data_IF_762935030078
#
_entry.id   IF_762935030078
#
_cell.length_a   1.000
_cell.length_b   1.000
_cell.length_c   1.000
_cell.angle_alpha   90.00
_cell.angle_beta   90.00
_cell.angle_gamma   90.00
#
_symmetry.space_group_name_H-M   'P 1'
#
loop_
_entity.id
_entity.type
_entity.pdbx_description
1 polymer ?
#
# COMPACT_ATOMS: atom_id res chain seq x y z
N UNK A 1 -18.34 -7.57 -54.77
CA UNK A 1 -16.83 -7.80 -53.97
C UNK A 1 -17.52 -8.85 -52.75
N UNK A 2 -19.01 -8.18 -52.32
CA UNK A 2 -18.71 -9.68 -51.17
C UNK A 2 -19.14 -10.83 -51.42
N UNK A 3 -19.72 -11.18 -52.61
CA UNK A 3 -19.66 -12.21 -53.00
C UNK A 3 -18.31 -13.18 -53.15
N UNK A 4 -17.55 -12.01 -53.70
CA UNK A 4 -15.88 -12.91 -53.94
C UNK A 4 -15.58 -13.10 -52.97
N UNK A 5 -15.23 -12.43 -51.53
CA UNK A 5 -15.07 -12.49 -50.17
C UNK A 5 -15.37 -13.65 -49.57
N UNK A 6 -16.85 -13.85 -50.00
CA UNK A 6 -17.54 -15.07 -49.28
C UNK A 6 -16.93 -16.48 -49.68
N UNK A 7 -16.60 -16.17 -51.07
CA UNK A 7 -16.31 -17.53 -52.13
C UNK A 7 -14.73 -18.20 -51.33
N UNK A 8 -13.77 -16.84 -51.40
CA UNK A 8 -12.26 -16.86 -50.79
C UNK A 8 -12.61 -17.55 -49.38
N UNK A 9 -13.38 -16.94 -48.51
CA UNK A 9 -13.78 -17.12 -47.01
C UNK A 9 -14.08 -19.27 -47.05
N UNK A 10 -14.76 -19.27 -47.75
CA UNK A 10 -15.37 -20.69 -47.99
C UNK A 10 -13.87 -21.66 -48.83
N UNK A 11 -13.54 -21.01 -49.72
CA UNK A 11 -12.11 -22.29 -50.03
C UNK A 11 -11.28 -21.89 -48.99
N UNK A 12 -11.13 -20.87 -48.80
CA UNK A 12 -9.98 -20.88 -47.09
C UNK A 12 -10.38 -21.85 -46.16
N UNK A 13 -11.38 -22.24 -45.75
CA UNK A 13 -12.28 -23.14 -44.57
C UNK A 13 -11.96 -24.84 -45.39
N UNK A 14 -11.76 -24.80 -46.84
CA UNK A 14 -12.10 -26.31 -47.25
C UNK A 14 -10.47 -26.78 -47.63
N UNK A 15 -9.48 -25.63 -47.60
CA UNK A 15 -7.75 -25.86 -47.94
C UNK A 15 -7.07 -25.01 -46.82
N UNK A 16 -7.16 -24.46 -46.01
CA UNK A 16 -6.71 -23.58 -44.70
C UNK A 16 -6.83 -24.08 -43.88
N UNK A 17 -5.54 -23.45 -43.08
CA UNK A 17 -5.65 -23.32 -41.72
C UNK A 17 -5.53 -21.96 -41.24
N UNK A 18 -6.14 -21.45 -40.44
CA UNK A 18 -6.47 -19.74 -40.01
C UNK A 18 -4.74 -19.23 -39.75
N UNK A 19 -4.21 -18.65 -39.85
CA UNK A 19 -2.75 -18.09 -39.78
C UNK A 19 -3.49 -17.58 -37.80
N UNK A 20 -3.03 -18.38 -37.09
CA UNK A 20 -2.74 -17.78 -35.62
C UNK A 20 -1.38 -16.57 -35.28
N UNK A 21 -1.88 -15.62 -34.65
CA UNK A 21 -0.74 -14.50 -34.25
C UNK A 21 -0.20 -14.94 -32.83
N UNK A 22 0.88 -14.62 -32.72
CA UNK A 22 1.77 -14.59 -31.43
C UNK A 22 1.33 -13.72 -30.36
N UNK A 23 1.19 -14.20 -29.38
CA UNK A 23 1.01 -13.23 -28.12
C UNK A 23 1.87 -13.51 -26.78
N UNK A 24 1.63 -12.47 -26.14
CA UNK A 24 2.72 -12.37 -24.88
C UNK A 24 2.16 -12.12 -23.68
N UNK A 25 2.01 -13.19 -22.82
CA UNK A 25 1.29 -13.27 -21.42
C UNK A 25 2.84 -13.08 -20.06
N UNK A 26 2.14 -12.59 -19.06
CA UNK A 26 2.53 -12.44 -18.08
C UNK A 26 2.69 -13.82 -17.24
N UNK A 27 4.43 -14.24 -17.04
CA UNK A 27 4.71 -16.05 -16.52
C UNK A 27 3.51 -15.73 -15.26
N UNK A 28 3.68 -17.27 -14.64
CA UNK A 28 3.15 -17.46 -13.51
C UNK A 28 4.15 -17.11 -12.36
N UNK A 29 5.01 -16.67 -12.41
CA UNK A 29 5.88 -15.84 -11.23
C UNK A 29 5.67 -14.35 -11.30
N UNK A 30 4.82 -13.89 -12.38
CA UNK A 30 4.86 -12.42 -12.50
C UNK A 30 6.24 -11.20 -12.64
N UNK A 31 7.57 -12.06 -12.68
CA UNK A 31 8.63 -11.59 -12.77
C UNK A 31 8.98 -11.34 -14.37
N UNK A 32 8.63 -12.21 -15.54
CA UNK A 32 8.74 -12.01 -16.88
C UNK A 32 7.35 -12.53 -17.63
N UNK A 33 7.89 -12.43 -19.09
CA UNK A 33 6.82 -12.73 -20.06
C UNK A 33 7.21 -13.85 -21.14
N UNK A 34 6.15 -14.61 -20.99
CA UNK A 34 6.21 -15.43 -21.76
C UNK A 34 5.62 -15.41 -23.40
N UNK A 35 6.32 -15.61 -24.61
CA UNK A 35 5.73 -15.94 -25.35
C UNK A 35 5.18 -17.37 -25.91
N UNK A 36 3.73 -16.62 -26.61
CA UNK A 36 2.88 -17.85 -26.99
C UNK A 36 2.79 -17.78 -29.05
N UNK A 37 4.24 -18.50 -29.59
CA UNK A 37 4.10 -18.29 -31.07
C UNK A 37 3.33 -18.86 -31.71
N UNK A 38 3.02 -17.60 -32.34
CA UNK A 38 2.36 -17.64 -33.39
C UNK A 38 2.48 -18.74 -34.85
N UNK A 39 1.98 -19.24 -35.62
CA UNK A 39 2.18 -19.89 -36.84
C UNK A 39 1.76 -19.52 -37.93
N UNK A 40 2.03 -19.59 -39.20
CA UNK A 40 0.93 -19.07 -40.60
C UNK A 40 0.02 -20.29 -40.48
N UNK A 41 -0.98 -19.25 -41.64
CA UNK A 41 -1.92 -20.13 -42.21
C UNK A 41 -1.63 -20.33 -43.45
N UNK A 42 -2.65 -20.94 -43.92
CA UNK A 42 -2.56 -21.75 -45.65
C UNK A 42 -3.97 -21.41 -46.15
N UNK A 43 -4.01 -20.81 -47.32
CA UNK A 43 -5.13 -20.10 -48.39
C UNK A 43 -4.93 -19.89 -49.38
N UNK A 44 -6.32 -20.11 -49.90
CA UNK A 44 -5.87 -19.80 -51.42
C UNK A 44 -5.13 -18.28 -51.92
N UNK A 45 -4.83 -18.48 -53.39
CA UNK A 45 -4.55 -17.33 -54.20
C UNK A 45 -5.87 -16.79 -54.50
N UNK A 46 -6.02 -15.59 -54.07
CA UNK A 46 -7.04 -14.62 -54.66
C UNK A 46 -7.07 -13.88 -55.65
N UNK A 47 -5.86 -13.94 -56.58
CA UNK A 47 -5.58 -13.21 -57.65
C UNK A 47 -5.87 -14.89 -59.05
N UNK A 48 -5.34 -16.02 -58.59
CA UNK A 48 -5.56 -17.15 -58.99
C UNK A 48 -7.26 -17.49 -59.37
N UNK A 49 -8.06 -17.25 -58.30
CA UNK A 49 -9.30 -17.22 -58.17
C UNK A 49 -10.37 -16.47 -59.10
N UNK A 50 -9.93 -14.84 -58.67
CA UNK A 50 -10.37 -13.74 -59.76
C UNK A 50 -10.71 -14.16 -61.13
N UNK A 51 -9.05 -14.98 -61.54
CA UNK A 51 -8.93 -15.28 -62.93
C UNK A 51 -9.67 -15.94 -63.70
N UNK A 52 -9.62 -17.03 -62.48
CA UNK A 52 -10.60 -18.29 -62.85
C UNK A 52 -11.63 -17.64 -62.98
N UNK A 53 -12.88 -17.00 -62.00
CA UNK A 53 -14.20 -16.54 -62.16
C UNK A 53 -13.77 -15.56 -63.20
N UNK A 54 -12.72 -15.10 -63.60
CA UNK A 54 -13.09 -14.29 -65.23
C UNK A 54 -13.41 -15.53 -66.17
N UNK A 55 -12.66 -16.48 -66.74
CA UNK A 55 -12.39 -16.89 -67.53
C UNK A 55 -13.39 -17.54 -67.78
N UNK A 56 -14.06 -18.24 -66.28
CA UNK A 56 -15.33 -18.87 -66.45
C UNK A 56 -16.31 -18.26 -66.55
N UNK A 57 -16.85 -17.15 -66.47
CA UNK A 57 -17.55 -15.63 -66.85
C UNK A 57 -17.83 -15.81 -68.01
N UNK A 58 -16.66 -15.63 -68.63
CA UNK A 58 -16.76 -15.65 -70.40
C UNK A 58 -16.69 -16.79 -71.31
N UNK A 59 -16.28 -17.88 -71.25
CA UNK A 59 -16.97 -18.99 -71.53
C UNK A 59 -18.57 -19.45 -71.57
N UNK A 60 -18.98 -19.50 -70.24
CA UNK A 60 -20.04 -19.70 -69.83
C UNK A 60 -20.25 -21.46 -69.70
N UNK A 61 -18.77 -21.51 -69.42
CA UNK A 61 -18.75 -23.22 -69.07
C UNK A 61 -18.35 -23.84 -67.85
N UNK A 62 -18.91 -25.09 -67.18
CA UNK A 62 -18.24 -25.36 -66.38
C UNK A 62 -16.71 -25.48 -66.41
N UNK A 63 -15.75 -25.02 -65.68
CA UNK A 63 -14.72 -24.88 -65.62
C UNK A 63 -13.86 -25.64 -64.28
N UNK A 64 -13.07 -26.40 -64.76
CA UNK A 64 -12.46 -27.37 -63.73
C UNK A 64 -10.60 -26.04 -63.41
N UNK A 65 -10.92 -25.66 -62.03
CA UNK A 65 -9.47 -24.90 -61.70
C UNK A 65 -8.67 -25.18 -60.74
N UNK A 66 -7.58 -25.80 -61.07
CA UNK A 66 -6.47 -26.15 -60.05
C UNK A 66 -6.09 -24.67 -59.35
N UNK A 67 -6.53 -24.18 -57.97
CA UNK A 67 -6.51 -23.31 -57.04
C UNK A 67 -4.61 -23.44 -55.99
N UNK A 68 -4.13 -22.54 -56.73
CA UNK A 68 -2.68 -22.92 -55.76
C UNK A 68 -3.17 -22.16 -54.15
N UNK A 69 -2.42 -22.86 -53.18
CA UNK A 69 -2.44 -23.04 -51.83
C UNK A 69 -1.27 -21.89 -51.64
N UNK A 70 -0.90 -20.70 -50.82
CA UNK A 70 0.18 -20.18 -50.64
C UNK A 70 0.06 -19.53 -48.78
N UNK A 71 1.38 -19.49 -48.27
CA UNK A 71 1.40 -19.31 -46.88
C UNK A 71 0.71 -17.59 -46.54
N UNK A 72 -0.09 -17.85 -45.42
CA UNK A 72 -0.71 -16.74 -44.80
C UNK A 72 -0.11 -16.35 -43.61
N UNK A 73 1.05 -15.20 -43.53
CA UNK A 73 1.53 -14.61 -42.50
C UNK A 73 0.39 -14.49 -41.63
N UNK A 74 0.79 -14.44 -39.93
CA UNK A 74 0.01 -14.04 -38.56
C UNK A 74 0.60 -12.32 -39.11
N UNK A 75 -0.75 -11.52 -38.33
CA UNK A 75 -0.59 -10.43 -38.11
C UNK A 75 0.12 -9.96 -37.02
N UNK A 76 0.77 -10.58 -36.49
CA UNK A 76 2.34 -10.83 -35.09
C UNK A 76 3.00 -11.79 -35.49
N UNK A 77 3.98 -11.82 -35.62
CA UNK A 77 4.95 -12.70 -35.72
C UNK A 77 5.91 -13.17 -34.33
N UNK A 78 6.09 -14.61 -34.05
CA UNK A 78 6.95 -14.76 -32.91
C UNK A 78 7.96 -13.81 -33.07
N UNK A 79 8.54 -13.40 -33.81
CA UNK A 79 9.59 -12.15 -33.26
C UNK A 79 9.39 -11.11 -32.65
N UNK A 80 8.46 -10.46 -33.21
CA UNK A 80 7.77 -9.39 -32.52
C UNK A 80 7.13 -9.28 -31.51
N UNK A 81 6.53 -10.52 -30.90
CA UNK A 81 5.97 -10.90 -29.97
C UNK A 81 7.28 -11.27 -28.98
N UNK A 82 8.35 -11.55 -29.56
CA UNK A 82 9.97 -12.18 -28.09
C UNK A 82 10.71 -10.81 -28.12
N UNK A 83 10.24 -9.73 -29.30
CA UNK A 83 11.03 -8.22 -28.98
C UNK A 83 10.17 -7.56 -27.98
N UNK A 84 8.77 -7.74 -27.86
CA UNK A 84 7.89 -6.88 -27.18
C UNK A 84 8.25 -7.21 -25.67
N UNK A 85 8.29 -8.62 -25.15
CA UNK A 85 8.28 -9.38 -24.29
C UNK A 85 9.70 -8.66 -24.04
N UNK A 86 10.65 -8.86 -24.41
CA UNK A 86 11.98 -8.31 -24.10
C UNK A 86 12.27 -6.84 -23.61
N UNK A 87 11.46 -5.97 -23.99
CA UNK A 87 10.94 -4.75 -23.75
C UNK A 87 9.95 -4.43 -22.53
N UNK A 88 8.94 -5.52 -22.44
CA UNK A 88 8.81 -5.44 -21.47
C UNK A 88 9.06 -5.90 -19.73
N UNK A 89 9.97 -6.86 -20.18
CA UNK A 89 10.72 -7.70 -18.83
C UNK A 89 12.24 -6.57 -18.61
N UNK A 90 12.43 -5.49 -19.55
CA UNK A 90 13.32 -4.55 -19.17
C UNK A 90 12.97 -3.59 -17.93
N UNK A 91 11.69 -3.61 -18.38
CA UNK A 91 10.70 -2.87 -17.94
C UNK A 91 10.37 -3.00 -16.00
N UNK A 92 9.75 -4.46 -16.50
CA UNK A 92 10.00 -4.99 -14.91
C UNK A 92 11.22 -5.13 -14.34
N UNK A 93 12.54 -5.38 -15.03
CA UNK A 93 13.18 -5.29 -13.86
C UNK A 93 14.27 -4.10 -13.46
N UNK A 94 13.58 -2.83 -13.56
CA UNK A 94 13.62 -1.44 -13.67
C UNK A 94 13.74 -1.25 -12.36
N UNK A 95 14.90 -0.55 -11.59
CA UNK A 95 14.53 -0.13 -9.55
C UNK A 95 13.77 0.81 -9.74
N UNK A 96 12.71 1.04 -9.25
CA UNK A 96 11.85 2.22 -8.73
C UNK A 96 11.87 2.03 -7.47
N UNK A 97 12.04 3.23 -6.78
CA UNK A 97 12.25 3.64 -5.48
C UNK A 97 11.86 5.33 -4.98
N UNK A 98 11.09 5.72 -4.33
CA UNK A 98 10.46 6.84 -4.06
C UNK A 98 10.84 7.04 -2.42
N UNK A 99 11.81 7.74 -1.64
CA UNK A 99 12.05 8.22 -0.73
C UNK A 99 11.47 9.42 -0.08
N UNK A 100 10.24 8.97 0.51
CA UNK A 100 9.07 10.03 1.51
C UNK A 100 9.74 10.30 2.73
N UNK A 101 8.80 11.27 3.13
CA UNK A 101 9.15 11.87 4.00
C UNK A 101 9.52 10.98 5.80
N UNK A 102 8.74 9.82 5.68
CA UNK A 102 8.48 9.27 6.75
C UNK A 102 9.65 7.85 6.53
N UNK A 103 9.02 7.18 5.13
CA UNK A 103 10.03 5.76 4.53
C UNK A 103 10.37 5.97 3.32
N UNK A 104 11.37 5.21 3.05
CA UNK A 104 11.47 4.51 1.38
C UNK A 104 10.59 3.60 0.80
N UNK A 105 9.89 3.87 -0.18
CA UNK A 105 9.04 2.99 -1.20
C UNK A 105 9.77 2.32 -2.37
N UNK A 106 9.01 1.29 -2.28
CA UNK A 106 10.24 0.39 -3.32
C UNK A 106 8.75 -0.20 -4.29
N UNK A 107 8.96 0.26 -5.55
CA UNK A 107 8.00 -0.85 -6.41
C UNK A 107 8.11 -2.06 -6.52
N UNK A 108 6.77 -2.65 -6.32
CA UNK A 108 7.02 -4.41 -6.20
C UNK A 108 7.06 -4.89 -7.70
N UNK A 109 7.35 -5.87 -7.50
CA UNK A 109 6.98 -7.16 -9.43
C UNK A 109 5.85 -6.78 -9.37
N UNK A 110 4.62 -6.82 -8.93
CA UNK A 110 3.68 -7.26 -8.87
C UNK A 110 2.74 -5.53 -9.56
N UNK A 111 3.22 -4.37 -8.95
CA UNK A 111 2.87 -3.13 -9.07
C UNK A 111 3.76 -2.81 -10.66
N UNK A 112 4.95 -3.32 -10.50
CA UNK A 112 5.29 -3.50 -12.21
C UNK A 112 4.86 -3.59 -13.38
N UNK A 113 3.98 -4.74 -13.20
CA UNK A 113 3.23 -5.72 -13.85
C UNK A 113 2.18 -5.33 -14.48
N UNK A 114 1.70 -4.51 -13.47
CA UNK A 114 0.37 -3.68 -13.43
C UNK A 114 1.02 -2.69 -14.68
N UNK A 115 2.09 -2.15 -14.76
CA UNK A 115 2.23 -0.82 -15.57
C UNK A 115 2.80 -1.03 -16.93
N UNK A 116 3.14 -2.17 -17.53
CA UNK A 116 3.50 -3.02 -18.30
C UNK A 116 2.26 -3.55 -19.72
N UNK A 117 2.25 -3.33 -20.45
CA UNK A 117 1.39 -3.81 -21.33
C UNK A 117 2.07 -4.27 -22.82
N UNK A 118 0.90 -4.78 -24.15
CA UNK A 118 1.50 -4.59 -24.99
C UNK A 118 0.39 -3.85 -25.88
N UNK A 119 0.78 -3.03 -27.10
CA UNK A 119 -0.10 -2.05 -27.70
C UNK A 119 0.11 -2.56 -29.76
N UNK A 120 -0.78 -2.96 -30.26
CA UNK A 120 -0.66 -2.88 -31.48
C UNK A 120 -0.99 -2.12 -32.36
N UNK A 121 0.42 -1.70 -32.94
CA UNK A 121 0.60 -0.40 -33.72
C UNK A 121 1.19 -0.99 -35.23
N UNK A 122 0.97 0.03 -36.19
CA UNK A 122 0.82 -0.35 -37.49
C UNK A 122 2.97 -0.98 -37.90
N UNK A 123 2.77 -1.87 -37.68
CA UNK A 123 3.89 -2.87 -37.93
C UNK A 123 4.30 -3.75 -36.86
N UNK A 124 3.28 -4.17 -36.11
CA UNK A 124 3.39 -5.17 -35.15
C UNK A 124 2.91 -4.87 -33.62
N UNK A 125 4.00 -5.50 -32.77
CA UNK A 125 3.39 -5.53 -31.21
C UNK A 125 4.47 -4.66 -30.85
N UNK A 126 4.21 -3.85 -29.94
CA UNK A 126 5.36 -2.78 -28.96
C UNK A 126 4.49 -3.69 -27.86
N UNK A 127 6.13 -3.06 -26.98
CA UNK A 127 5.69 -2.68 -24.94
C UNK A 127 4.51 -1.03 -25.12
N UNK A 128 3.74 -1.17 -24.17
CA UNK A 128 2.93 -0.12 -24.04
C UNK A 128 3.22 0.21 -22.29
N UNK A 129 3.26 1.53 -21.84
CA UNK A 129 3.41 1.71 -20.43
C UNK A 129 1.83 2.46 -20.24
N UNK A 130 1.08 1.61 -19.29
CA UNK A 130 0.08 1.73 -18.33
C UNK A 130 0.16 3.35 -17.58
N UNK A 131 0.53 4.32 -18.19
CA UNK A 131 0.80 5.54 -17.20
C UNK A 131 -0.72 5.69 -16.08
N UNK A 132 -1.57 5.50 -16.25
CA UNK A 132 -3.21 5.56 -15.30
C UNK A 132 -2.23 4.23 -13.97
N UNK A 133 -1.78 3.19 -14.38
CA UNK A 133 -1.59 3.02 -13.05
C UNK A 133 -0.29 2.63 -12.51
N UNK A 134 0.91 3.70 -13.17
CA UNK A 134 2.14 4.27 -12.60
C UNK A 134 1.43 5.25 -11.75
N UNK A 135 0.72 6.53 -11.93
CA UNK A 135 0.35 7.09 -11.63
C UNK A 135 -1.25 6.45 -9.77
N UNK A 136 -1.59 5.91 -10.06
CA UNK A 136 -1.98 5.09 -9.42
C UNK A 136 -1.05 4.84 -7.99
N UNK A 137 0.15 4.00 -8.23
CA UNK A 137 1.44 3.44 -7.45
C UNK A 137 1.71 4.76 -6.82
N UNK A 138 2.12 6.08 -7.45
CA UNK A 138 2.51 6.87 -6.95
C UNK A 138 1.53 7.68 -6.01
N UNK A 139 0.24 7.73 -6.27
CA UNK A 139 -0.80 8.55 -5.66
C UNK A 139 -0.98 7.54 -4.24
N UNK A 140 -0.96 6.17 -4.55
CA UNK A 140 -0.62 5.25 -2.91
C UNK A 140 0.38 6.07 -1.94
N UNK A 141 1.41 6.19 -2.98
CA UNK A 141 2.85 6.39 -2.20
C UNK A 141 2.75 7.17 -1.21
N UNK A 142 2.49 8.99 -2.05
CA UNK A 142 1.75 10.00 -1.56
C UNK A 142 0.70 9.87 -0.16
N UNK A 143 -0.39 9.03 -0.67
CA UNK A 143 -1.31 8.98 0.64
C UNK A 143 -0.79 8.38 1.45
N UNK A 144 0.14 7.46 1.65
CA UNK A 144 1.02 6.79 2.84
C UNK A 144 2.13 7.97 3.42
N UNK A 145 2.30 8.88 2.79
CA UNK A 145 3.56 10.28 3.92
C UNK A 145 2.18 11.15 3.72
N UNK A 146 1.59 11.45 3.61
CA UNK A 146 0.50 12.76 3.82
C UNK A 146 -0.23 12.33 5.25
N UNK A 147 -0.36 13.22 6.03
CA UNK A 147 -1.50 13.30 7.18
C UNK A 147 -1.52 14.74 7.30
N UNK A 148 -2.93 14.99 7.84
CA UNK A 148 -3.72 16.42 8.93
C UNK A 148 -2.99 16.35 9.41
N UNK A 149 -2.78 17.77 10.17
CA UNK A 149 -2.36 17.96 11.49
C UNK A 149 -3.13 17.85 12.18
N UNK A 150 -2.91 17.30 13.66
CA UNK A 150 -3.81 16.89 14.80
C UNK A 150 -3.92 17.95 15.84
N UNK A 151 -4.97 19.01 16.09
CA UNK A 151 -4.71 19.51 17.01
C UNK A 151 -4.50 19.19 18.61
N UNK A 152 -3.84 20.22 19.45
CA UNK A 152 -3.14 19.89 20.43
C UNK A 152 -4.44 20.45 21.20
N UNK A 153 -4.41 19.65 22.54
CA UNK A 153 -5.49 19.81 23.17
C UNK A 153 -5.13 20.32 24.95
N UNK A 154 -5.48 21.66 25.51
CA UNK A 154 -5.32 22.15 26.67
C UNK A 154 -6.43 21.57 27.64
N UNK A 155 -6.36 21.44 28.92
CA UNK A 155 -7.67 21.59 29.80
C UNK A 155 -7.41 22.91 30.26
N UNK A 156 -8.41 23.84 30.73
CA UNK A 156 -8.27 25.31 30.90
C UNK A 156 -10.25 25.17 32.24
N UNK A 157 -9.77 25.87 32.88
CA UNK A 157 -11.32 26.22 33.81
C UNK A 157 -11.95 26.88 33.26
N UNK A 158 -12.99 27.25 33.90
CA UNK A 158 -14.33 27.89 33.22
C UNK A 158 -13.86 29.11 33.39
N UNK A 159 -12.70 29.97 33.58
CA UNK A 159 -12.18 31.20 33.18
C UNK A 159 -11.23 31.49 31.73
N UNK A 160 -10.67 30.19 31.81
CA UNK A 160 -9.72 29.74 30.15
C UNK A 160 -8.10 29.71 30.75
N UNK A 161 -8.78 29.38 32.29
CA UNK A 161 -6.53 29.44 32.96
C UNK A 161 -6.73 28.01 32.48
N UNK A 162 -5.16 27.76 32.05
CA UNK A 162 -4.48 26.63 31.55
C UNK A 162 -4.41 25.92 33.00
N UNK A 163 -5.29 24.77 32.71
CA UNK A 163 -4.75 23.69 33.85
C UNK A 163 -3.25 22.72 33.73
N UNK A 164 -3.73 22.55 32.59
CA UNK A 164 -2.62 21.39 31.99
C UNK A 164 -3.17 20.87 30.35
N UNK A 165 -1.62 20.72 30.16
CA UNK A 165 -1.63 19.84 28.37
C UNK A 165 -2.75 18.93 28.74
N UNK A 166 -3.78 18.31 28.00
CA UNK A 166 -4.16 16.89 27.93
C UNK A 166 -3.64 16.31 26.59
N UNK A 167 -3.21 16.54 25.65
CA UNK A 167 -2.90 16.05 24.55
C UNK A 167 -2.12 16.53 23.51
N UNK A 168 -0.75 15.93 23.23
CA UNK A 168 0.40 16.74 22.33
C UNK A 168 -0.32 17.37 21.09
N UNK A 169 -0.20 18.02 20.03
CA UNK A 169 -0.39 18.15 18.45
C UNK A 169 0.10 17.32 17.70
N UNK A 170 0.25 16.93 16.60
CA UNK A 170 1.27 16.39 15.66
C UNK A 170 0.94 17.69 14.08
N UNK A 171 2.18 18.01 13.62
CA UNK A 171 2.38 18.26 12.02
C UNK A 171 1.73 17.56 11.13
N UNK A 172 0.65 18.21 10.36
CA UNK A 172 0.40 17.68 9.15
C UNK A 172 1.59 17.49 8.48
N UNK A 173 1.66 16.88 7.21
CA UNK A 173 2.39 16.71 6.26
C UNK A 173 1.76 16.82 4.53
N UNK A 174 2.30 17.32 4.08
CA UNK A 174 1.71 17.70 2.38
C UNK A 174 2.78 18.01 1.68
N UNK A 175 2.71 16.81 0.63
CA UNK A 175 3.39 16.01 -0.50
C UNK A 175 3.43 17.29 -1.77
N UNK A 176 4.50 17.84 -1.68
CA UNK A 176 4.44 18.92 -2.83
C UNK A 176 4.72 19.17 -4.69
N UNK A 177 5.52 18.25 -4.46
CA UNK A 177 6.12 17.54 -5.73
C UNK A 177 5.52 16.64 -6.72
N UNK A 178 4.20 16.41 -6.68
CA UNK A 178 3.48 15.24 -7.11
C UNK A 178 3.14 14.69 -8.20
N UNK A 179 3.29 16.55 -9.29
CA UNK A 179 2.82 16.06 -10.32
C UNK A 179 4.33 16.17 -11.54
N UNK A 180 5.41 16.56 -11.19
CA UNK A 180 6.86 16.77 -11.19
C UNK A 180 7.08 15.00 -11.35
N UNK A 181 7.41 14.66 -10.18
CA UNK A 181 7.93 13.49 -9.45
C UNK A 181 6.72 12.27 -10.55
N UNK A 182 5.37 12.20 -10.97
CA UNK A 182 5.03 11.40 -11.96
C UNK A 182 4.90 11.65 -13.19
N UNK A 183 5.19 12.76 -13.64
CA UNK A 183 6.16 13.03 -15.11
C UNK A 183 7.23 12.34 -15.17
N UNK A 184 8.41 12.46 -14.17
CA UNK A 184 9.86 11.81 -13.86
C UNK A 184 9.47 10.66 -14.23
N UNK A 185 8.49 10.07 -13.27
CA UNK A 185 8.53 8.11 -13.05
C UNK A 185 7.98 7.94 -14.18
N UNK A 186 6.97 8.09 -14.91
CA UNK A 186 6.18 7.75 -16.10
C UNK A 186 7.43 7.78 -17.14
N UNK A 187 8.30 9.17 -17.79
CA UNK A 187 9.23 9.02 -18.29
C UNK A 187 10.23 8.02 -18.46
N UNK A 188 10.53 7.48 -16.92
CA UNK A 188 11.79 6.90 -16.87
C UNK A 188 10.98 4.89 -16.95
N UNK A 189 9.81 4.66 -16.55
CA UNK A 189 9.01 3.80 -16.91
C UNK A 189 9.43 3.86 -18.72
N UNK A 190 8.84 4.59 -18.89
CA UNK A 190 8.67 4.34 -20.74
C UNK A 190 10.32 4.02 -21.42
N UNK A 191 10.93 4.69 -20.70
CA UNK A 191 12.44 4.54 -20.96
C UNK A 191 13.05 3.04 -20.40
N UNK A 192 12.44 2.44 -19.75
CA UNK A 192 13.17 1.57 -18.99
C UNK A 192 13.99 1.32 -18.57
N UNK A 193 13.96 2.08 -17.59
CA UNK A 193 15.05 3.19 -16.84
C UNK A 193 14.99 3.02 -15.38
N UNK A 194 16.47 2.73 -14.52
CA UNK A 194 15.42 2.96 -12.99
C UNK A 194 15.21 4.45 -12.86
N UNK A 195 14.53 4.45 -11.59
CA UNK A 195 13.65 5.85 -11.30
C UNK A 195 13.87 5.54 -9.23
N UNK A 196 15.14 6.90 -9.10
CA UNK A 196 15.03 7.09 -8.23
C UNK A 196 14.91 8.60 -7.68
N UNK A 197 13.35 8.82 -6.94
CA UNK A 197 13.00 9.82 -6.53
C UNK A 197 13.19 10.27 -5.24
N UNK A 198 12.54 11.74 -4.89
CA UNK A 198 12.59 12.25 -3.44
C UNK A 198 11.08 13.28 -3.15
N UNK A 199 9.98 12.26 -2.47
CA UNK A 199 9.36 13.23 -2.11
C UNK A 199 9.21 14.66 -1.15
N UNK A 200 9.35 15.91 -1.89
CA UNK A 200 9.47 17.16 -1.30
C UNK A 200 8.16 17.55 -0.69
N UNK A 201 8.46 17.35 0.75
CA UNK A 201 7.19 17.89 1.70
C UNK A 201 7.20 19.22 2.25
N UNK A 202 5.84 19.70 2.73
CA UNK A 202 6.00 20.90 3.79
C UNK A 202 4.91 20.65 4.64
N UNK A 203 5.80 20.76 6.15
CA UNK A 203 4.88 21.03 7.94
C UNK A 203 4.30 21.89 7.65
N UNK A 204 2.40 21.11 7.64
CA UNK A 204 1.25 21.74 8.09
C UNK A 204 1.21 22.04 9.67
N UNK A 205 1.30 23.57 10.29
CA UNK A 205 1.33 23.15 11.45
C UNK A 205 -0.39 22.77 12.13
N UNK A 206 -0.56 21.92 13.40
CA UNK A 206 -1.53 22.35 14.14
C UNK A 206 -1.70 23.34 14.86
N UNK A 207 -3.04 23.20 15.27
CA UNK A 207 -3.28 24.53 16.47
C UNK A 207 -3.89 23.99 17.60
N UNK A 208 -4.21 24.92 18.77
CA UNK A 208 -4.02 24.28 20.10
C UNK A 208 -5.98 24.59 20.07
N UNK A 209 -6.36 23.68 20.90
CA UNK A 209 -8.03 23.46 21.42
C UNK A 209 -8.01 24.06 22.82
N UNK A 210 -9.13 24.53 23.38
CA UNK A 210 -9.24 24.29 25.05
C UNK A 210 -10.58 23.64 25.00
N UNK A 211 -10.15 22.70 26.32
CA UNK A 211 -11.19 21.56 26.63
C UNK A 211 -11.85 22.29 28.13
N UNK A 212 -12.68 22.72 28.17
CA UNK A 212 -12.92 23.53 29.48
C UNK A 212 -13.17 21.91 30.46
N UNK A 213 -12.45 22.20 31.58
CA UNK A 213 -13.19 21.27 32.70
C UNK A 213 -13.27 21.78 34.05
N UNK A 214 -13.60 20.71 35.04
CA UNK A 214 -13.47 21.13 36.08
C UNK A 214 -12.24 21.37 37.04
N UNK A 215 -11.93 22.69 37.55
CA UNK A 215 -10.89 22.94 38.40
C UNK A 215 -10.96 22.24 40.03
N UNK A 216 -10.91 20.95 40.02
CA UNK A 216 -11.11 20.14 41.14
C UNK A 216 -10.27 18.45 41.02
N UNK A 217 -10.86 18.00 42.17
CA UNK A 217 -10.13 16.46 41.74
C UNK A 217 -11.52 15.77 40.79
N UNK A 218 -12.51 16.38 40.64
CA UNK A 218 -13.53 15.32 40.00
C UNK A 218 -12.92 15.58 38.35
N UNK A 219 -12.29 16.12 37.68
CA UNK A 219 -11.61 16.43 36.64
C UNK A 219 -10.57 15.11 35.82
N UNK A 220 -10.34 14.47 37.10
CA UNK A 220 -9.21 13.00 36.61
C UNK A 220 -10.47 11.74 37.02
N UNK A 221 -10.02 10.82 36.05
CA UNK A 221 -10.65 9.59 35.75
C UNK A 221 -10.41 8.88 36.83
N UNK A 222 -9.81 8.86 38.14
CA UNK A 222 -9.62 8.30 39.37
C UNK A 222 -9.24 9.57 40.04
N UNK A 223 -9.78 9.37 41.59
CA UNK A 223 -9.27 9.81 42.61
C UNK A 223 -8.66 9.33 43.73
N UNK A 224 -7.19 9.56 43.23
CA UNK A 224 -6.11 8.86 43.48
C UNK A 224 -5.61 9.59 45.24
N UNK A 225 -5.32 9.22 46.18
CA UNK A 225 -5.35 9.53 47.50
C UNK A 225 -3.68 10.30 47.30
N UNK A 226 -3.34 11.18 48.41
CA UNK A 226 -2.38 12.42 48.30
C UNK A 226 -0.96 11.35 48.08
N UNK A 227 -0.21 11.79 47.49
CA UNK A 227 0.90 11.10 47.22
C UNK A 227 1.31 9.37 46.83
N UNK A 228 -0.05 9.08 46.50
CA UNK A 228 -0.39 7.89 45.36
C UNK A 228 0.11 7.94 43.97
N UNK A 229 0.98 7.01 43.47
CA UNK A 229 1.35 7.00 42.44
C UNK A 229 0.02 6.22 41.38
N UNK A 230 -0.02 6.61 40.14
CA UNK A 230 -0.87 5.69 39.37
C UNK A 230 -0.27 6.56 37.85
N UNK A 231 -0.74 5.44 37.11
CA UNK A 231 -0.81 5.84 35.41
C UNK A 231 -2.20 6.47 34.74
N UNK A 232 -2.32 7.68 34.63
CA UNK A 232 -3.63 7.51 33.29
C UNK A 232 -3.47 7.35 31.88
N UNK A 233 -4.54 6.91 31.54
CA UNK A 233 -4.10 6.15 30.24
C UNK A 233 -6.09 6.39 29.51
N UNK A 234 -5.65 7.53 28.76
CA UNK A 234 -6.71 8.10 28.01
C UNK A 234 -7.06 7.65 26.45
N UNK A 235 -7.83 6.55 26.17
CA UNK A 235 -8.03 5.89 25.30
C UNK A 235 -8.75 6.93 23.96
N UNK A 236 -9.44 7.84 24.31
CA UNK A 236 -9.82 8.90 23.22
C UNK A 236 -8.77 9.89 23.39
N UNK A 237 -7.93 9.78 23.22
CA UNK A 237 -7.06 10.84 23.22
C UNK A 237 -5.72 10.29 22.81
N UNK A 238 -5.60 9.20 23.09
CA UNK A 238 -4.39 8.57 22.85
C UNK A 238 -3.10 9.09 24.29
N UNK A 239 -3.46 9.18 25.08
CA UNK A 239 -2.38 9.45 26.03
C UNK A 239 -2.08 8.56 27.31
N UNK A 240 -1.09 9.10 27.51
CA UNK A 240 -0.56 8.18 28.96
C UNK A 240 0.14 9.47 30.02
N UNK A 241 -0.17 9.28 31.16
CA UNK A 241 0.36 10.68 31.97
C UNK A 241 0.45 9.89 33.62
N UNK A 242 1.54 9.98 33.89
CA UNK A 242 2.14 9.87 35.06
C UNK A 242 1.81 10.58 36.11
N UNK A 243 0.77 10.28 37.54
CA UNK A 243 0.27 11.25 38.18
C UNK A 243 1.16 10.77 39.79
N UNK A 244 0.92 11.97 40.93
CA UNK A 244 1.31 11.42 41.96
C UNK A 244 0.25 12.33 43.00
N UNK A 245 -0.91 11.23 43.08
CA UNK A 245 -2.55 12.21 43.46
C UNK A 245 -2.81 13.04 42.76
N UNK A 246 -2.91 14.21 42.48
CA UNK A 246 -3.28 14.72 41.73
C UNK A 246 -1.84 15.70 40.90
N UNK A 247 -0.89 15.55 41.22
CA UNK A 247 0.47 16.02 40.87
C UNK A 247 0.66 15.64 39.62
N UNK A 248 0.92 16.16 38.06
CA UNK A 248 1.12 15.51 37.04
C UNK A 248 2.74 15.50 36.83
N UNK A 249 3.47 13.87 37.02
CA UNK A 249 4.90 13.57 37.40
C UNK A 249 5.64 13.77 35.87
N UNK A 250 4.78 13.36 34.85
CA UNK A 250 4.95 13.47 33.32
C UNK A 250 4.24 13.23 32.75
N UNK A 251 4.68 13.19 30.94
CA UNK A 251 3.45 13.33 30.09
C UNK A 251 2.40 14.74 30.18
N UNK A 252 1.33 14.74 28.93
CA UNK A 252 1.04 13.54 28.34
C UNK A 252 1.93 12.91 27.31
N UNK A 253 1.82 11.59 27.48
CA UNK A 253 2.92 10.61 26.18
C UNK A 253 1.72 10.22 25.13
N UNK A 254 2.02 10.49 23.78
CA UNK A 254 1.11 10.09 22.51
C UNK A 254 1.62 8.18 22.49
N UNK A 255 0.45 7.57 22.67
CA UNK A 255 0.27 5.92 22.84
C UNK A 255 -0.75 5.38 21.42
N UNK A 256 -0.09 4.33 21.56
CA UNK A 256 -1.10 3.37 20.67
C UNK A 256 -1.77 2.22 21.19
N UNK A 257 -3.14 1.77 21.66
CA UNK A 257 -3.31 0.95 22.05
C UNK A 257 -4.54 -0.01 21.36
N UNK A 258 -5.74 -1.48 22.10
CA UNK A 258 -6.24 -1.86 20.95
C UNK A 258 -7.21 -1.50 20.19
N UNK A 259 -6.71 -1.76 18.84
CA UNK A 259 -7.36 -1.82 17.52
C UNK A 259 -8.85 -2.61 17.65
N UNK A 260 -9.84 -2.35 16.37
CA UNK A 260 -11.01 -3.08 16.45
C UNK A 260 -11.02 -4.69 16.51
N UNK A 261 -12.05 -5.13 17.42
CA UNK A 261 -11.97 -6.75 18.14
C UNK A 261 -10.53 -7.29 18.58
N UNK A 262 -9.79 -6.00 19.37
CA UNK A 262 -8.69 -6.44 20.10
C UNK A 262 -8.68 -5.05 20.85
N UNK A 263 -9.63 -4.36 21.28
CA UNK A 263 -9.86 -3.11 22.16
C UNK A 263 -9.15 -3.44 23.65
N UNK A 264 -8.75 -2.12 24.18
CA UNK A 264 -7.98 -2.20 25.52
C UNK A 264 -8.97 -2.12 26.44
N UNK A 265 -9.35 -2.22 27.60
CA UNK A 265 -10.52 -2.46 28.60
C UNK A 265 -10.31 -1.31 29.38
N UNK A 266 -11.18 -0.88 30.11
CA UNK A 266 -11.46 0.52 30.63
C UNK A 266 -11.47 -0.34 32.11
N UNK A 267 -11.11 0.27 33.38
CA UNK A 267 -11.43 -0.08 34.70
C UNK A 267 -10.10 0.74 35.31
N UNK A 268 -10.21 0.06 36.52
CA UNK A 268 -8.94 0.37 37.47
C UNK A 268 -8.31 -1.00 38.00
N UNK A 269 -7.05 -0.59 37.73
CA UNK A 269 -6.25 -1.86 37.49
C UNK A 269 -4.89 -1.72 38.26
N UNK A 270 -3.73 -2.61 38.77
CA UNK A 270 -2.56 -2.51 39.26
C UNK A 270 -1.31 -3.26 38.40
N UNK A 271 -0.54 -2.83 38.24
CA UNK A 271 0.71 -3.64 37.62
C UNK A 271 1.05 -4.87 38.39
N UNK A 272 1.12 -5.85 38.47
CA UNK A 272 1.41 -6.97 38.63
C UNK A 272 2.89 -7.83 38.80
N UNK A 273 3.36 -7.66 37.27
CA UNK A 273 4.47 -8.64 36.95
C UNK A 273 5.03 -7.20 36.28
N UNK A 274 6.80 -7.51 36.14
CA UNK A 274 7.41 -6.93 35.19
C UNK A 274 8.58 -7.17 34.41
N UNK A 275 9.10 -6.53 33.47
CA UNK A 275 10.43 -7.50 33.02
C UNK A 275 11.30 -6.43 32.14
N UNK A 276 12.19 -6.28 32.53
CA UNK A 276 12.44 -4.86 31.32
C UNK A 276 13.11 -5.48 29.77
N UNK A 277 12.93 -6.79 29.30
CA UNK A 277 13.06 -7.46 27.89
C UNK A 277 12.10 -8.75 28.22
N UNK A 278 11.00 -8.94 26.90
CA UNK A 278 10.35 -10.36 27.08
C UNK A 278 10.07 -10.56 25.70
N UNK A 279 9.56 -11.75 24.90
CA UNK A 279 8.99 -12.19 24.44
C UNK A 279 7.53 -12.43 24.45
N UNK A 280 6.70 -11.79 23.51
CA UNK A 280 5.37 -11.41 23.21
C UNK A 280 4.81 -11.99 21.99
N UNK A 281 3.58 -13.01 22.26
CA UNK A 281 3.07 -13.85 21.34
C UNK A 281 3.82 -14.35 21.50
N UNK A 282 3.96 -15.42 19.92
CA UNK A 282 4.87 -16.68 19.60
C UNK A 282 4.31 -17.93 20.47
N UNK A 283 2.87 -17.77 20.34
CA UNK A 283 1.92 -18.87 20.79
C UNK A 283 0.73 -19.24 19.57
N UNK A 284 -0.03 -20.47 19.74
CA UNK A 284 -1.24 -21.01 19.00
C UNK A 284 -2.00 -19.93 18.81
N UNK A 285 -2.46 -19.31 20.00
CA UNK A 285 -3.67 -18.44 19.95
C UNK A 285 -2.88 -17.01 19.61
N UNK A 286 -1.63 -16.55 19.58
CA UNK A 286 -1.36 -14.82 19.35
C UNK A 286 0.15 -15.76 18.40
N UNK A 287 -0.41 -15.75 17.32
CA UNK A 287 0.61 -16.19 16.34
C UNK A 287 1.88 -15.33 15.78
N UNK A 288 1.59 -13.89 16.06
CA UNK A 288 2.35 -12.78 15.94
C UNK A 288 3.93 -13.17 16.92
N UNK A 289 4.76 -12.52 16.92
CA UNK A 289 5.97 -12.94 18.05
C UNK A 289 7.15 -11.95 17.78
N UNK A 290 6.94 -10.82 18.67
CA UNK A 290 7.64 -9.65 19.11
C UNK A 290 8.43 -10.26 20.10
N UNK A 291 10.22 -9.89 19.44
CA UNK A 291 11.20 -10.47 20.27
C UNK A 291 11.70 -9.50 21.02
N UNK A 292 11.81 -9.98 22.63
CA UNK A 292 12.81 -8.84 23.33
C UNK A 292 12.16 -7.46 23.46
N UNK A 293 10.75 -7.60 23.29
CA UNK A 293 9.98 -6.33 23.47
C UNK A 293 10.01 -5.70 25.16
N UNK A 294 10.74 -4.29 24.98
CA UNK A 294 11.59 -3.64 25.68
C UNK A 294 10.38 -3.28 27.23
N UNK A 295 10.77 -2.96 28.31
CA UNK A 295 9.84 -1.89 29.54
C UNK A 295 8.41 -2.55 29.57
N UNK A 296 8.42 -3.65 30.12
CA UNK A 296 7.19 -4.79 30.05
C UNK A 296 6.56 -4.50 31.17
N UNK A 297 5.36 -3.72 31.39
CA UNK A 297 4.55 -3.92 32.68
C UNK A 297 3.04 -4.19 32.56
N UNK A 298 2.59 -5.97 32.90
CA UNK A 298 1.58 -6.38 32.85
C UNK A 298 0.68 -5.67 34.18
N UNK A 299 -0.83 -5.30 33.77
CA UNK A 299 -1.24 -4.57 34.72
C UNK A 299 -3.06 -5.31 34.46
N UNK A 300 -3.22 -6.03 33.72
CA UNK A 300 -4.21 -7.22 33.85
C UNK A 300 -4.17 -8.34 32.78
N UNK A 301 -4.32 -9.83 32.86
CA UNK A 301 -4.05 -10.48 32.54
C UNK A 301 -3.00 -10.56 31.32
N UNK A 302 -3.12 -10.41 30.17
CA UNK A 302 -2.28 -10.79 29.21
C UNK A 302 -1.76 -8.82 28.90
N UNK A 303 -2.61 -7.72 29.19
CA UNK A 303 -2.16 -6.21 29.15
C UNK A 303 -1.23 -5.56 29.61
N UNK A 304 -0.46 -5.05 28.84
CA UNK A 304 0.46 -4.61 29.50
C UNK A 304 0.91 -3.04 28.85
N UNK A 305 1.60 -2.21 29.70
CA UNK A 305 2.53 -1.32 28.96
C UNK A 305 3.53 -1.41 28.46
N UNK A 306 4.15 -1.05 27.46
CA UNK A 306 5.94 -1.67 27.09
C UNK A 306 5.90 -0.94 25.96
N UNK A 307 7.48 -0.69 25.79
CA UNK A 307 7.71 -0.36 24.27
C UNK A 307 7.60 -0.84 23.22
N UNK A 308 7.51 -0.22 22.01
CA UNK A 308 7.26 -0.93 20.67
C UNK A 308 8.09 -0.15 19.84
N UNK A 309 9.08 -0.86 19.76
CA UNK A 309 9.90 -0.40 18.78
C UNK A 309 9.92 -0.76 17.36
N UNK A 310 8.55 -1.61 16.85
CA UNK A 310 7.73 -1.17 15.81
C UNK A 310 6.74 -0.41 15.21
N UNK A 311 6.65 0.13 16.08
CA UNK A 311 6.13 1.21 15.65
C UNK A 311 6.17 2.68 15.46
N UNK A 312 5.93 3.17 13.94
CA UNK A 312 6.62 4.13 13.45
C UNK A 312 6.22 5.36 14.33
N UNK A 313 4.72 5.44 14.64
CA UNK A 313 2.97 6.64 14.66
C UNK A 313 2.55 6.28 16.32
N UNK A 314 2.33 7.52 17.20
CA UNK A 314 2.29 7.26 17.87
C UNK A 314 0.72 8.27 18.35
N UNK A 315 -0.59 7.84 18.42
CA UNK A 315 -1.54 9.03 19.19
C UNK A 315 -2.42 8.51 18.71
N UNK A 316 -3.65 9.23 18.15
CA UNK A 316 -4.89 9.23 17.01
C UNK A 316 -3.85 9.60 15.67
N UNK A 317 -4.87 9.28 14.93
CA UNK A 317 -4.57 9.37 13.30
C UNK A 317 -3.62 8.70 12.65
N UNK A 318 -2.93 7.61 13.22
CA UNK A 318 -2.52 6.72 12.58
C UNK A 318 -3.45 5.07 12.43
N UNK A 319 -2.69 4.13 11.43
CA UNK A 319 -3.51 2.54 11.66
C UNK A 319 -2.70 1.98 12.40
N UNK A 320 -1.85 2.01 13.40
CA UNK A 320 -0.94 1.42 14.05
C UNK A 320 -1.91 1.36 15.77
N UNK A 321 -2.22 -0.14 15.13
CA UNK A 321 -2.97 -0.94 16.64
C UNK A 321 -1.87 -1.60 17.35
N UNK A 322 -2.41 -2.04 19.17
CA UNK A 322 -2.54 -3.67 19.06
C UNK A 322 -3.63 -4.60 19.43
N UNK A 323 -2.64 -5.26 20.06
CA UNK A 323 -3.72 -6.70 20.19
C UNK A 323 -4.38 -6.49 21.88
N UNK A 324 -4.65 -4.89 22.38
CA UNK A 324 -5.10 -4.33 23.45
C UNK A 324 -4.27 -4.23 24.36
N UNK A 325 -2.59 -4.37 24.44
CA UNK A 325 -1.64 -3.72 25.28
C UNK A 325 -1.67 -2.13 25.18
N UNK A 326 -0.88 -1.46 25.30
CA UNK A 326 -0.16 -0.11 25.30
C UNK A 326 0.85 0.09 24.57
N UNK A 327 0.94 0.47 23.73
CA UNK A 327 1.80 0.65 22.64
C UNK A 327 2.47 2.52 23.36
N UNK A 328 3.71 1.93 23.78
CA UNK A 328 4.60 3.29 23.90
C UNK A 328 5.85 4.10 23.70
N UNK A 329 6.42 4.58 22.84
CA UNK A 329 7.57 5.16 22.44
C UNK A 329 8.83 4.36 23.14
N UNK A 330 9.92 3.45 22.80
CA UNK A 330 10.57 3.03 23.69
C UNK A 330 11.33 4.01 24.87
N UNK A 331 11.83 4.99 24.32
CA UNK A 331 12.50 5.82 25.61
C UNK A 331 11.59 6.44 26.45
N UNK A 332 10.60 6.52 26.09
CA UNK A 332 8.88 7.33 27.30
C UNK A 332 8.81 5.48 27.88
N UNK A 333 8.75 4.59 27.33
CA UNK A 333 8.20 3.13 28.14
C UNK A 333 9.46 3.18 29.11
N UNK A 334 10.66 3.35 28.85
CA UNK A 334 11.35 3.55 30.33
C UNK A 334 11.33 4.00 31.61
N UNK A 335 10.96 5.36 31.29
CA UNK A 335 10.04 6.78 32.40
C UNK A 335 8.92 5.85 32.86
N UNK A 336 8.36 5.20 32.38
CA UNK A 336 6.92 4.48 32.59
C UNK A 336 7.28 3.82 33.17
N UNK A 337 8.18 2.36 32.98
CA UNK A 337 8.33 0.92 33.96
C UNK A 337 9.26 1.84 35.04
N UNK A 338 10.21 2.71 35.03
CA UNK A 338 10.87 3.17 36.34
C UNK A 338 10.09 3.41 37.34
N UNK A 339 8.71 4.34 36.95
CA UNK A 339 7.53 5.00 37.52
C UNK A 339 6.73 4.07 38.09
N UNK A 340 5.99 3.24 37.18
CA UNK A 340 4.74 2.02 37.76
C UNK A 340 5.85 0.78 38.20
N UNK A 341 5.85 1.03 39.68
CA UNK A 341 6.03 -0.22 40.75
C UNK A 341 4.93 -1.34 40.66
N UNK A 342 5.48 -2.36 40.97
CA UNK A 342 4.08 -3.66 41.48
C UNK A 342 3.33 -2.94 42.07
N UNK A 343 2.25 -2.65 42.38
CA UNK A 343 1.02 -2.33 42.90
C UNK A 343 0.98 -1.19 42.29
N UNK A 344 1.44 -0.37 41.73
CA UNK A 344 1.00 1.04 40.60
C UNK A 344 -0.63 0.82 40.35
N UNK A 345 -0.82 1.68 40.84
CA UNK A 345 -2.66 1.92 39.80
C UNK A 345 -2.43 2.35 38.58
N UNK A 346 -3.19 1.69 37.34
CA UNK A 346 -3.44 1.82 36.33
C UNK A 346 -4.77 2.24 36.17
N UNK A 347 -5.30 2.99 35.65
CA UNK A 347 -6.47 3.79 34.99
C UNK A 347 -6.31 3.78 33.64
N UNK A 348 -7.21 3.17 33.05
CA UNK A 348 -8.03 3.38 32.17
C UNK A 348 -9.50 3.72 31.40
N UNK A 349 -9.27 4.91 30.58
CA UNK A 349 -10.46 5.11 29.98
C UNK A 349 -10.99 5.74 29.07
N UNK A 350 -12.17 6.81 28.36
CA UNK A 350 -12.40 7.02 27.77
C UNK A 350 -13.05 8.26 28.19
#
# INVERSE_FOLDING_TARGET
EEGFTALIDRLDALVGEAPLSASVELDDSGTSHRVIPGHAGRGVDRESVRTALFEASESMESTRVELSVHEIEPEVSTEEATQAAKEMDALLQAEVSLQGPKRLHEASPTDKASWVGVRRAFGGLTADVNGSAVREWLDGVVAAEERDPINAIDEVDANGTLLEPARPGKVGIDVTNVENTAAELEEAVKKGTGFHGVLASREIPFETEQRVVANGPERFAYCARAGEKWVDVDLTDSTLTLYRGQERIYGPILINHGGVGHETITGVYHVYLKFPAQDMGCTPEWPYCERAVPWVSYWHASYALHGAPWVEEFGIGTDESSHGCINIPVDEAKKVFDFAEIGTTVVTHR
#
